data_IF_707439271375
#
_entry.id   IF_707439271375
#
_cell.length_a   1.000
_cell.length_b   1.000
_cell.length_c   1.000
_cell.angle_alpha   90.00
_cell.angle_beta   90.00
_cell.angle_gamma   90.00
#
_symmetry.space_group_name_H-M   'P 1'
#
loop_
_entity.id
_entity.type
_entity.pdbx_description
1 polymer ?
#
# COMPACT_ATOMS: atom_id res chain seq x y z
N UNK A 1 -16.71 -14.09 17.24
CA UNK A 1 -15.07 -13.03 16.98
C UNK A 1 -15.20 -13.04 15.64
N UNK A 2 -14.84 -14.86 15.12
CA UNK A 2 -14.36 -15.09 13.48
C UNK A 2 -15.53 -14.91 12.66
N UNK A 3 -16.75 -15.33 12.96
CA UNK A 3 -18.16 -15.06 12.14
C UNK A 3 -17.97 -13.30 11.57
N UNK A 4 -18.27 -12.23 12.57
CA UNK A 4 -17.76 -10.88 12.46
C UNK A 4 -16.57 -10.74 11.53
N UNK A 5 -15.61 -11.39 11.17
CA UNK A 5 -14.05 -10.97 10.61
C UNK A 5 -14.65 -10.94 9.04
N UNK A 6 -15.29 -12.37 9.00
CA UNK A 6 -15.53 -13.06 8.16
C UNK A 6 -16.47 -12.66 7.00
N UNK A 7 -17.27 -11.77 7.34
CA UNK A 7 -18.44 -11.28 6.59
C UNK A 7 -18.11 -9.63 6.48
N UNK A 8 -17.09 -9.45 7.46
CA UNK A 8 -16.22 -7.68 6.88
C UNK A 8 -15.29 -8.06 5.47
N UNK A 9 -14.57 -9.04 5.62
CA UNK A 9 -13.81 -8.97 4.68
C UNK A 9 -14.57 -9.35 3.32
N UNK A 10 -15.78 -10.26 3.17
CA UNK A 10 -16.61 -10.58 1.35
C UNK A 10 -16.92 -9.13 1.43
N UNK A 11 -17.64 -7.72 2.47
CA UNK A 11 -18.03 -6.71 2.31
C UNK A 11 -17.17 -6.07 1.82
N UNK A 12 -15.58 -6.30 1.61
CA UNK A 12 -14.70 -5.03 1.30
C UNK A 12 -14.49 -6.26 -0.27
N UNK A 13 -14.03 -7.31 0.22
CA UNK A 13 -14.14 -7.92 -0.95
C UNK A 13 -15.16 -7.43 -2.50
N UNK A 14 -16.49 -7.20 -1.80
CA UNK A 14 -17.02 -6.85 -3.17
C UNK A 14 -17.41 -5.05 -3.31
N UNK A 15 -17.08 -4.45 -2.51
CA UNK A 15 -16.47 -3.16 -2.88
C UNK A 15 -15.86 -3.31 -4.18
N UNK A 16 -15.01 -3.99 -3.96
CA UNK A 16 -13.44 -4.10 -4.46
C UNK A 16 -13.83 -4.31 -5.93
N UNK A 17 -14.76 -5.45 -6.07
CA UNK A 17 -15.30 -5.73 -7.26
C UNK A 17 -16.20 -5.19 -7.74
N UNK A 18 -17.11 -4.49 -7.64
CA UNK A 18 -17.73 -3.34 -8.06
C UNK A 18 -17.27 -2.16 -8.35
N UNK A 19 -16.14 -1.73 -8.08
CA UNK A 19 -15.15 -0.42 -8.39
C UNK A 19 -14.53 -1.24 -9.54
N UNK A 20 -13.90 -2.73 -9.44
CA UNK A 20 -13.25 -2.79 -10.90
C UNK A 20 -14.32 -3.11 -11.96
N UNK A 21 -15.47 -3.52 -11.94
CA UNK A 21 -16.87 -3.90 -12.76
C UNK A 21 -17.57 -2.24 -13.19
N UNK A 22 -16.93 -1.46 -12.56
CA UNK A 22 -17.53 -0.11 -13.15
C UNK A 22 -16.51 0.26 -14.23
N UNK A 23 -15.31 0.02 -14.51
CA UNK A 23 -14.33 0.15 -15.82
C UNK A 23 -13.75 1.58 -15.24
N UNK A 24 -13.90 2.07 -13.64
CA UNK A 24 -12.86 3.49 -13.02
C UNK A 24 -11.41 2.63 -12.82
N UNK A 25 -11.14 1.50 -12.90
CA UNK A 25 -9.73 1.16 -13.17
C UNK A 25 -8.98 0.80 -14.43
N UNK A 26 -10.21 1.01 -15.17
CA UNK A 26 -9.38 1.34 -16.38
C UNK A 26 -8.74 2.42 -17.35
N UNK A 27 -9.76 3.93 -16.65
CA UNK A 27 -8.78 5.59 -16.88
C UNK A 27 -7.38 5.62 -16.29
N UNK A 28 -6.32 5.82 -17.66
CA UNK A 28 -5.19 6.03 -17.37
C UNK A 28 -4.68 7.30 -16.45
N UNK A 29 -5.95 7.99 -16.01
CA UNK A 29 -6.04 9.27 -15.27
C UNK A 29 -6.46 8.69 -13.76
N UNK A 30 -7.36 7.42 -13.79
CA UNK A 30 -7.24 7.25 -12.21
C UNK A 30 -6.38 6.61 -11.52
N UNK A 31 -5.45 5.69 -12.78
CA UNK A 31 -4.47 4.88 -12.08
C UNK A 31 -3.42 5.77 -11.66
N UNK A 32 -3.16 6.94 -12.71
CA UNK A 32 -1.83 8.18 -12.48
C UNK A 32 -2.07 8.33 -10.98
N UNK A 33 -3.79 8.88 -10.91
CA UNK A 33 -3.77 9.60 -9.81
C UNK A 33 -3.48 8.91 -8.24
N UNK A 34 -4.18 7.40 -8.33
CA UNK A 34 -3.76 6.41 -7.55
C UNK A 34 -2.48 5.96 -6.91
N UNK A 35 -1.62 5.92 -8.11
CA UNK A 35 -0.05 5.90 -7.95
C UNK A 35 0.44 7.18 -7.19
N UNK A 36 0.17 8.12 -7.92
CA UNK A 36 0.73 9.29 -6.88
C UNK A 36 0.18 9.46 -5.37
N UNK A 37 -1.00 8.99 -4.97
CA UNK A 37 -1.86 8.83 -3.83
C UNK A 37 -0.92 7.75 -2.83
N UNK A 38 -0.02 7.00 -3.65
CA UNK A 38 0.13 5.57 -3.28
C UNK A 38 2.04 6.41 -2.78
N UNK A 39 2.74 7.27 -3.57
CA UNK A 39 4.10 7.57 -3.35
C UNK A 39 3.80 8.93 -2.11
N UNK A 40 3.05 9.42 -2.42
CA UNK A 40 2.65 10.57 -1.32
C UNK A 40 2.54 9.55 0.08
N UNK A 41 1.57 8.75 0.02
CA UNK A 41 1.73 7.82 1.36
C UNK A 41 2.82 7.34 2.09
N UNK A 42 3.44 6.93 0.83
CA UNK A 42 4.96 6.00 0.98
C UNK A 42 6.01 7.40 2.06
N UNK A 43 5.78 8.26 1.36
CA UNK A 43 6.59 9.44 1.51
C UNK A 43 5.80 10.27 3.24
N UNK A 44 4.84 10.55 3.32
CA UNK A 44 4.11 10.81 4.44
C UNK A 44 4.26 9.88 5.48
N UNK A 45 4.13 8.47 5.11
CA UNK A 45 4.31 7.45 6.57
C UNK A 45 6.05 6.85 6.93
N UNK A 46 7.06 7.24 5.80
CA UNK A 46 7.91 6.51 5.81
C UNK A 46 8.61 6.38 7.13
N UNK A 47 8.67 7.03 8.26
CA UNK A 47 8.90 7.16 9.65
C UNK A 47 8.11 6.02 10.25
N UNK A 48 6.92 5.79 10.23
CA UNK A 48 6.15 4.47 11.00
C UNK A 48 6.94 3.75 10.07
N UNK A 49 6.46 3.89 8.57
CA UNK A 49 6.93 2.34 8.16
C UNK A 49 8.16 1.48 8.45
N UNK A 50 9.85 2.69 8.87
CA UNK A 50 10.73 2.05 9.23
C UNK A 50 10.48 1.34 10.54
N UNK A 51 10.26 2.28 11.59
CA UNK A 51 9.33 2.35 12.74
C UNK A 51 9.29 0.56 13.31
N UNK A 52 8.10 0.53 12.04
CA UNK A 52 7.34 -0.54 11.78
C UNK A 52 8.20 -1.76 11.60
N UNK A 53 9.31 -1.87 10.50
CA UNK A 53 10.26 -2.72 10.07
C UNK A 53 11.17 -3.24 11.27
N UNK A 54 11.53 -1.85 12.14
CA UNK A 54 12.39 -2.31 13.41
C UNK A 54 11.70 -3.41 14.42
N UNK A 55 10.23 -2.92 14.63
CA UNK A 55 9.55 -3.65 15.30
C UNK A 55 9.74 -5.34 15.30
N UNK A 56 9.26 -5.25 14.25
CA UNK A 56 9.05 -6.57 13.82
C UNK A 56 10.09 -7.40 13.30
N UNK A 57 10.96 -6.75 12.54
CA UNK A 57 11.85 -7.37 11.74
C UNK A 57 13.50 -7.42 12.25
N UNK A 58 13.48 -5.93 12.89
CA UNK A 58 15.16 -5.58 13.53
C UNK A 58 15.36 -4.56 12.59
N UNK A 59 14.99 -4.73 11.41
CA UNK A 59 15.78 -3.91 10.56
C UNK A 59 16.02 -2.62 10.68
N UNK A 60 17.28 -2.33 10.93
CA UNK A 60 17.52 -0.36 10.97
C UNK A 60 17.39 0.25 9.94
N UNK A 61 16.95 1.24 9.96
CA UNK A 61 16.69 2.52 9.24
C UNK A 61 17.51 2.34 7.41
N UNK A 62 18.53 2.39 7.80
CA UNK A 62 19.53 2.35 6.29
C UNK A 62 19.40 1.01 5.63
N UNK A 63 19.39 -0.46 6.54
CA UNK A 63 19.07 -1.54 5.93
C UNK A 63 17.63 -1.50 5.06
N UNK A 64 16.24 -1.15 5.89
CA UNK A 64 15.02 -1.40 6.03
C UNK A 64 15.24 0.13 4.36
N UNK A 65 15.90 1.23 4.15
CA UNK A 65 15.93 2.31 2.80
C UNK A 65 16.48 1.32 1.81
N UNK A 66 17.49 0.66 1.85
CA UNK A 66 18.04 -0.21 0.80
C UNK A 66 17.16 -1.63 0.15
N UNK A 67 16.37 -1.93 1.09
CA UNK A 67 15.85 -3.37 0.68
C UNK A 67 14.76 -3.15 0.13
N UNK A 68 14.03 -1.88 1.02
CA UNK A 68 12.42 -2.15 0.71
C UNK A 68 12.09 -0.47 0.12
N UNK A 69 12.90 -0.03 -0.32
CA UNK A 69 12.96 1.74 -0.26
C UNK A 69 13.73 2.25 -1.49
N UNK A 70 14.56 1.31 -2.19
CA UNK A 70 16.03 1.54 -3.43
C UNK A 70 14.67 1.44 -4.66
N UNK A 71 14.95 2.74 -4.70
CA UNK A 71 14.31 3.02 -6.14
C UNK A 71 15.67 3.41 -6.89
N UNK A 72 16.41 2.13 -7.37
CA UNK A 72 17.51 1.93 -7.95
C UNK A 72 18.02 3.53 -8.82
N UNK A 73 19.09 4.08 -8.55
CA UNK A 73 19.57 5.08 -9.34
C UNK A 73 19.21 4.81 -10.31
N UNK A 74 18.84 5.90 -11.15
CA UNK A 74 18.75 6.45 -12.88
C UNK A 74 20.10 6.07 -13.13
N UNK A 75 20.73 5.19 -13.70
CA UNK A 75 21.88 5.68 -14.74
C UNK A 75 21.37 6.46 -15.40
#
# INVERSE_FOLDING_TARGET
MESFVGENLEREAEKLRETFRSGKTKCVNWRRTQLKAILTLLREKEEEIFMALYKDLGKHRCEAYRDESDQGSPE
#
